data_IF_206047224065
#
_entry.id   IF_206047224065
#
_cell.length_a   1.000
_cell.length_b   1.000
_cell.length_c   1.000
_cell.angle_alpha   90.00
_cell.angle_beta   90.00
_cell.angle_gamma   90.00
#
_symmetry.space_group_name_H-M   'P 1'
#
loop_
_entity.id
_entity.type
_entity.pdbx_description
1 polymer ?
#
# COMPACT_ATOMS: atom_id res chain seq x y z
N UNK A 1 -20.39 20.18 -5.99
CA UNK A 1 -20.39 18.44 -6.39
C UNK A 1 -19.11 17.83 -6.38
N UNK A 2 -18.66 17.86 -4.76
CA UNK A 2 -16.96 16.84 -4.63
C UNK A 2 -17.37 15.51 -5.65
N UNK A 3 -16.25 15.35 -6.86
CA UNK A 3 -16.23 14.30 -7.12
C UNK A 3 -14.95 12.89 -6.37
N UNK A 4 -15.56 12.48 -5.70
CA UNK A 4 -14.95 11.06 -4.68
C UNK A 4 -14.46 10.43 -6.52
N UNK A 5 -12.95 10.33 -6.92
CA UNK A 5 -12.70 9.71 -7.92
C UNK A 5 -12.44 8.10 -7.56
N UNK A 6 -13.28 7.15 -7.87
CA UNK A 6 -12.73 5.65 -7.88
C UNK A 6 -11.50 6.01 -8.38
N UNK A 7 -10.41 5.33 -7.90
CA UNK A 7 -9.28 4.62 -7.79
C UNK A 7 -9.15 4.20 -9.44
N UNK A 8 -10.07 3.37 -10.23
CA UNK A 8 -10.19 2.83 -11.44
C UNK A 8 -9.35 1.46 -11.10
N UNK A 9 -9.31 1.14 -9.81
CA UNK A 9 -8.81 -0.28 -9.55
C UNK A 9 -9.39 -1.51 -9.90
N UNK A 10 -8.91 -2.31 -10.63
CA UNK A 10 -9.51 -3.62 -11.36
C UNK A 10 -9.08 -4.82 -10.34
N UNK A 11 -9.91 -5.78 -10.30
CA UNK A 11 -8.82 -7.12 -9.26
C UNK A 11 -8.12 -8.06 -10.66
N UNK A 12 -7.85 -7.59 -11.80
CA UNK A 12 -7.17 -8.34 -12.84
C UNK A 12 -5.88 -7.36 -12.76
N UNK A 13 -5.90 -5.88 -12.77
CA UNK A 13 -4.17 -5.35 -12.62
C UNK A 13 -3.50 -5.57 -11.72
N UNK A 14 -2.08 -5.62 -11.93
CA UNK A 14 -0.89 -6.46 -11.12
C UNK A 14 -0.69 -5.24 -10.10
N UNK A 15 -0.09 -6.02 -9.18
CA UNK A 15 -0.50 -5.45 -7.68
C UNK A 15 0.34 -4.53 -7.78
N UNK A 16 1.64 -3.80 -8.55
CA UNK A 16 2.36 -2.97 -8.84
C UNK A 16 2.02 -1.97 -9.28
N UNK A 17 0.92 -1.94 -10.11
CA UNK A 17 -0.10 -0.83 -10.95
C UNK A 17 -0.97 -0.46 -9.28
N UNK A 18 -1.39 -1.49 -9.07
CA UNK A 18 -2.56 -0.67 -8.34
C UNK A 18 -1.78 0.12 -6.89
N UNK A 19 -0.57 -0.73 -6.14
CA UNK A 19 -0.02 0.05 -5.18
C UNK A 19 0.53 1.77 -5.85
N UNK A 20 1.11 1.95 -7.21
CA UNK A 20 1.45 3.20 -7.99
C UNK A 20 0.22 4.14 -8.01
N UNK A 21 -0.88 3.49 -8.19
CA UNK A 21 -2.47 4.21 -8.11
C UNK A 21 -2.58 4.79 -6.81
N UNK A 22 -2.43 3.53 -5.93
CA UNK A 22 -2.67 3.93 -4.64
C UNK A 22 -2.30 5.09 -3.90
N UNK A 23 -0.59 4.72 -4.19
CA UNK A 23 0.29 6.00 -4.05
C UNK A 23 -0.25 7.56 -4.09
N UNK A 24 -0.62 7.39 -5.29
CA UNK A 24 -0.84 9.09 -5.95
C UNK A 24 -1.98 9.38 -5.35
N UNK A 25 -3.08 9.08 -5.77
CA UNK A 25 -4.52 9.51 -4.99
C UNK A 25 -4.91 8.97 -3.59
N UNK A 26 -3.79 8.27 -2.77
CA UNK A 26 -3.96 8.56 -1.40
C UNK A 26 -3.46 9.80 -0.72
N UNK A 27 -2.04 10.32 -1.46
CA UNK A 27 -1.63 11.50 -0.85
C UNK A 27 -2.68 13.02 -0.76
N UNK A 28 -3.31 13.15 -1.76
CA UNK A 28 -4.22 14.46 -1.19
C UNK A 28 -5.70 13.99 -0.48
N UNK A 29 -5.75 14.93 0.18
CA UNK A 29 -6.84 15.13 1.21
C UNK A 29 -7.87 16.50 0.91
N UNK A 30 -9.27 16.23 0.92
CA UNK A 30 -10.25 17.24 0.67
C UNK A 30 -10.47 18.26 1.10
N UNK A 31 -11.72 17.93 2.02
CA UNK A 31 -12.37 19.36 2.84
C UNK A 31 -11.75 18.64 4.12
N UNK A 32 -11.49 19.62 5.40
CA UNK A 32 -11.65 19.95 6.62
C UNK A 32 -13.49 19.28 7.42
N UNK A 33 -13.21 17.89 7.67
CA UNK A 33 -14.74 18.08 8.67
C UNK A 33 -14.52 18.26 10.28
N UNK A 34 -14.64 19.56 10.76
CA UNK A 34 -14.46 19.90 12.09
C UNK A 34 -15.30 18.84 12.67
N UNK A 35 -16.30 18.04 12.62
CA UNK A 35 -16.80 17.13 13.25
C UNK A 35 -16.14 15.66 13.87
N UNK A 36 -15.36 15.59 12.62
CA UNK A 36 -14.24 14.42 12.76
C UNK A 36 -13.18 14.39 12.84
N UNK A 37 -12.81 15.94 13.17
CA UNK A 37 -11.49 16.50 13.24
C UNK A 37 -10.11 16.32 12.48
N UNK A 38 -10.42 15.43 11.20
CA UNK A 38 -9.80 15.06 9.83
C UNK A 38 -10.23 15.40 9.29
N UNK A 39 -9.04 15.42 8.08
CA UNK A 39 -9.99 15.87 6.80
C UNK A 39 -10.36 14.64 5.80
N UNK A 40 -11.68 15.02 5.23
CA UNK A 40 -12.29 14.07 4.34
C UNK A 40 -11.51 13.62 3.35
N UNK A 41 -11.44 12.09 3.46
CA UNK A 41 -10.58 11.30 2.35
C UNK A 41 -11.38 11.43 0.57
N UNK A 42 -9.88 11.84 -0.35
CA UNK A 42 -10.45 11.95 -1.40
C UNK A 42 -11.12 11.02 -2.03
N UNK A 43 -10.69 9.32 -2.01
CA UNK A 43 -10.45 8.36 -2.04
C UNK A 43 -11.80 7.41 -1.18
N UNK A 44 -12.57 5.98 -2.10
CA UNK A 44 -13.63 5.33 -1.26
C UNK A 44 -12.82 4.73 0.34
N UNK A 45 -13.88 4.43 1.04
CA UNK A 45 -13.33 3.04 2.13
C UNK A 45 -13.05 1.78 1.53
N UNK A 46 -13.67 1.10 0.22
CA UNK A 46 -13.50 0.07 -0.49
C UNK A 46 -12.15 0.50 -0.93
N UNK A 47 -12.11 1.32 -1.70
CA UNK A 47 -10.67 1.98 -2.08
C UNK A 47 -9.46 1.97 -1.53
N UNK A 48 -9.40 2.41 -0.20
CA UNK A 48 -8.73 2.45 0.49
C UNK A 48 -8.17 1.14 1.41
N UNK A 49 -9.18 0.34 1.32
CA UNK A 49 -8.98 -1.42 2.41
C UNK A 49 -8.79 -2.43 1.20
N UNK A 50 -9.05 -1.80 -0.33
CA UNK A 50 -7.98 -2.42 -1.34
C UNK A 50 -6.83 -2.41 -1.59
N UNK A 51 -6.19 -0.54 -1.40
CA UNK A 51 -5.09 -0.42 -1.46
C UNK A 51 -4.35 -1.15 0.11
N UNK A 52 -4.30 -0.88 1.07
CA UNK A 52 -4.26 -1.64 2.28
C UNK A 52 -3.82 -3.14 1.89
N UNK A 53 -4.54 -4.12 1.71
CA UNK A 53 -4.52 -5.85 1.61
C UNK A 53 -3.23 -5.52 0.31
N UNK A 54 -3.20 -5.16 -1.05
CA UNK A 54 -2.44 -4.33 -1.74
C UNK A 54 -0.70 -4.60 -1.09
N UNK A 55 -0.91 -3.49 -0.14
CA UNK A 55 0.53 -3.13 0.16
C UNK A 55 1.08 -4.39 1.20
N UNK A 56 0.13 -4.78 1.88
CA UNK A 56 0.49 -5.66 2.64
C UNK A 56 1.07 -6.59 1.88
N UNK A 57 0.33 -7.35 1.25
CA UNK A 57 0.75 -8.58 0.16
C UNK A 57 2.06 -8.22 -0.26
N UNK A 58 1.74 -6.74 -1.36
CA UNK A 58 3.67 -6.46 -1.67
C UNK A 58 4.63 -6.40 -0.55
N UNK A 59 3.99 -6.14 0.74
CA UNK A 59 5.28 -5.97 1.81
C UNK A 59 5.91 -7.11 2.29
N UNK A 60 4.97 -8.62 2.19
CA UNK A 60 5.05 -10.03 2.41
C UNK A 60 6.37 -10.60 1.27
N UNK A 61 5.51 -10.38 0.39
CA UNK A 61 6.44 -11.22 -1.07
C UNK A 61 7.47 -10.53 -0.97
N UNK A 62 7.92 -9.15 -1.08
CA UNK A 62 9.05 -8.26 -1.11
C UNK A 62 10.32 -9.09 0.36
N UNK A 63 9.87 -9.22 1.15
CA UNK A 63 10.46 -9.95 2.39
C UNK A 63 11.02 -11.25 2.37
N UNK A 64 10.11 -11.95 1.52
CA UNK A 64 10.26 -13.11 1.45
C UNK A 64 11.01 -13.26 0.19
N UNK A 65 11.19 -12.01 -0.77
CA UNK A 65 11.95 -12.69 -2.09
C UNK A 65 13.17 -12.01 -1.49
N UNK A 66 13.76 -10.77 -0.89
CA UNK A 66 14.88 -10.69 -0.09
C UNK A 66 15.34 -11.70 0.77
N UNK A 67 14.87 -12.31 1.14
CA UNK A 67 15.26 -13.88 2.23
C UNK A 67 15.67 -14.86 0.84
N UNK A 68 15.37 -14.98 0.40
CA UNK A 68 15.13 -15.95 -0.62
C UNK A 68 16.57 -15.59 -1.31
N UNK A 69 16.63 -14.39 -2.20
CA UNK A 69 18.03 -13.89 -2.31
C UNK A 69 19.36 -14.10 -1.26
N UNK A 70 19.02 -13.53 -0.32
CA UNK A 70 19.85 -13.73 0.77
C UNK A 70 20.41 -15.01 1.16
N UNK A 71 19.25 -16.11 0.91
CA UNK A 71 19.56 -17.62 1.29
C UNK A 71 20.65 -17.98 -0.10
N UNK A 72 20.48 -17.65 -0.97
CA UNK A 72 20.90 -18.00 -2.66
C UNK A 72 22.36 -17.23 -2.42
N UNK A 73 22.60 -16.70 -2.14
CA UNK A 73 24.01 -16.17 -2.21
C UNK A 73 24.86 -16.72 -0.83
N UNK A 74 24.05 -16.85 0.64
CA UNK A 74 24.80 -17.43 1.90
C UNK A 74 25.13 -19.23 1.02
N UNK A 75 24.13 -19.65 0.15
CA UNK A 75 24.44 -20.99 0.34
C UNK A 75 25.12 -20.93 -1.40
N UNK A 76 25.30 -19.99 -2.25
CA UNK A 76 26.18 -19.84 -3.58
C UNK A 76 27.47 -20.17 -3.03
N UNK A 77 27.95 -21.51 -3.46
CA UNK A 77 29.36 -22.28 -2.56
C UNK A 77 30.64 -22.01 -3.68
N UNK A 78 30.62 -20.81 -4.26
CA UNK A 78 31.75 -20.49 -5.04
C UNK A 78 31.84 -21.19 -6.22
N UNK A 79 31.31 -22.64 -6.69
CA UNK A 79 31.17 -23.02 -7.66
C UNK A 79 30.68 -22.43 -8.79
N UNK A 80 31.62 -22.02 -9.65
CA UNK A 80 31.99 -20.75 -11.12
C UNK A 80 30.69 -21.62 -12.03
N UNK A 81 29.53 -21.53 -11.70
CA UNK A 81 27.84 -21.34 -12.26
C UNK A 81 28.32 -20.37 -13.72
N UNK A 82 29.62 -20.65 -14.23
CA UNK A 82 30.36 -19.83 -15.12
C UNK A 82 29.17 -18.73 -15.49
N UNK A 83 29.92 -16.96 -15.25
CA UNK A 83 29.19 -16.09 -15.57
C UNK A 83 28.92 -15.40 -13.90
N UNK A 84 29.24 -16.03 -12.97
CA UNK A 84 29.03 -15.60 -11.36
C UNK A 84 29.00 -14.16 -11.42
N UNK A 85 29.76 -13.36 -12.03
CA UNK A 85 30.10 -11.90 -11.89
C UNK A 85 28.88 -11.05 -12.50
N UNK A 86 28.09 -11.71 -13.53
CA UNK A 86 26.55 -11.57 -13.94
C UNK A 86 25.54 -11.66 -13.37
N UNK A 87 25.55 -12.90 -12.81
CA UNK A 87 24.73 -13.45 -11.95
C UNK A 87 24.46 -12.98 -10.58
N UNK A 88 25.46 -12.27 -10.03
CA UNK A 88 26.24 -11.17 -8.52
C UNK A 88 25.47 -10.16 -8.90
N UNK A 89 25.36 -9.57 -10.39
CA UNK A 89 25.31 -8.36 -10.41
C UNK A 89 23.21 -8.18 -10.64
N UNK A 90 22.97 -9.24 -11.47
CA UNK A 90 21.86 -9.52 -11.23
C UNK A 90 21.07 -9.57 -9.99
N UNK A 91 21.27 -10.56 -9.17
CA UNK A 91 20.94 -10.87 -8.04
C UNK A 91 21.09 -9.34 -7.17
N UNK A 92 22.07 -8.27 -7.39
CA UNK A 92 21.73 -7.30 -6.87
C UNK A 92 21.04 -6.11 -7.43
N UNK A 93 20.93 -6.03 -8.69
CA UNK A 93 19.61 -5.47 -8.68
C UNK A 93 18.15 -5.82 -8.28
N UNK A 94 17.87 -7.18 -8.27
CA UNK A 94 17.12 -7.84 -7.83
C UNK A 94 16.94 -7.25 -6.18
N UNK A 95 17.69 -7.63 -5.55
CA UNK A 95 18.06 -6.91 -4.01
C UNK A 95 17.03 -5.62 -3.99
N UNK A 96 17.91 -4.73 -4.98
CA UNK A 96 17.48 -2.95 -5.19
C UNK A 96 16.41 -3.13 -4.95
N UNK A 97 15.25 -3.70 -6.25
CA UNK A 97 14.32 -3.35 -6.60
C UNK A 97 13.18 -4.25 -5.60
N UNK A 98 13.77 -5.08 -5.33
CA UNK A 98 12.99 -5.61 -3.87
C UNK A 98 12.84 -4.35 -2.87
N UNK A 99 13.63 -4.15 -2.36
CA UNK A 99 14.01 -2.78 -1.50
C UNK A 99 12.99 -1.72 -1.38
N UNK A 100 13.43 -1.23 -2.84
CA UNK A 100 12.45 -0.17 -3.43
C UNK A 100 10.72 -0.58 -3.09
N UNK A 101 10.41 -1.61 -3.63
CA UNK A 101 9.25 -2.31 -3.27
C UNK A 101 8.53 -2.41 -1.83
N UNK A 102 9.59 -2.59 -1.41
CA UNK A 102 9.14 -2.55 0.00
C UNK A 102 9.13 -0.75 0.97
N UNK A 103 10.00 -0.16 0.65
CA UNK A 103 9.53 0.70 0.48
C UNK A 103 8.17 1.64 -0.13
N UNK A 104 8.03 1.30 -1.15
CA UNK A 104 6.96 1.54 -1.79
C UNK A 104 5.73 1.39 -1.04
N UNK A 105 5.80 -0.24 -0.54
CA UNK A 105 4.69 -0.62 0.42
C UNK A 105 4.56 -0.38 1.36
N UNK A 106 5.16 -0.02 2.04
CA UNK A 106 5.32 0.44 3.46
C UNK A 106 4.52 2.02 3.42
N UNK A 107 5.24 2.94 2.64
CA UNK A 107 4.30 4.25 1.89
C UNK A 107 3.23 4.05 1.90
N UNK A 108 2.75 3.10 0.57
CA UNK A 108 1.32 2.65 0.45
C UNK A 108 0.21 2.74 1.80
N UNK A 109 1.04 1.86 2.23
CA UNK A 109 -0.05 0.97 3.72
C UNK A 109 0.18 1.82 4.75
N UNK A 110 0.89 2.14 5.28
CA UNK A 110 0.85 4.17 6.40
C UNK A 110 -0.45 5.00 5.25
N UNK A 111 -0.54 5.18 4.50
CA UNK A 111 -1.43 6.05 3.87
C UNK A 111 -2.95 5.29 3.90
N UNK A 112 -3.26 4.12 3.40
CA UNK A 112 -3.82 3.30 3.33
C UNK A 112 -4.66 3.49 4.16
N UNK A 113 -3.82 2.85 5.21
CA UNK A 113 -4.52 3.00 6.82
C UNK A 113 -4.98 4.40 7.64
N UNK A 114 -4.32 5.01 7.16
CA UNK A 114 -4.87 6.62 7.43
C UNK A 114 -6.04 7.29 7.37
N UNK A 115 -6.40 6.73 5.91
CA UNK A 115 -7.63 6.75 5.39
C UNK A 115 -8.38 6.13 5.85
N UNK A 116 -8.16 4.81 5.89
CA UNK A 116 -9.18 4.12 6.55
C UNK A 116 -9.57 4.57 7.95
N UNK A 117 -9.05 5.04 9.12
CA UNK A 117 -8.97 5.97 9.84
C UNK A 117 -9.82 6.91 10.29
N UNK A 118 -9.52 7.54 8.86
CA UNK A 118 -10.39 9.43 8.41
C UNK A 118 -11.88 8.62 8.25
N UNK A 119 -11.97 7.68 7.35
CA UNK A 119 -14.18 7.23 6.66
C UNK A 119 -14.16 6.43 8.58
N UNK A 120 -13.78 5.80 9.14
CA UNK A 120 -14.30 5.54 10.78
C UNK A 120 -14.44 6.82 11.37
N UNK A 121 -13.45 7.41 11.51
CA UNK A 121 -13.98 8.97 12.49
C UNK A 121 -14.84 9.62 11.75
N UNK A 122 -15.36 9.65 10.71
CA UNK A 122 -16.19 10.78 10.06
C UNK A 122 -17.48 9.64 10.31
N UNK A 123 -17.70 8.67 9.73
CA UNK A 123 -18.64 7.60 9.58
C UNK A 123 -19.21 8.05 11.54
N UNK A 124 -18.24 7.61 12.90
CA UNK A 124 -18.40 7.60 14.16
C UNK A 124 -19.26 9.45 14.64
N UNK A 125 -18.00 10.35 13.87
CA UNK A 125 -18.62 11.69 13.96
C UNK A 125 -20.44 12.06 13.89
N UNK A 126 -20.78 11.57 12.37
CA UNK A 126 -22.19 11.60 11.92
C UNK A 126 -23.23 10.61 12.94
N UNK A 127 -22.74 9.87 13.39
CA UNK A 127 -23.54 8.59 14.36
C UNK A 127 -23.95 9.12 16.25
N UNK A 128 -22.53 10.49 16.61
CA UNK A 128 -22.98 10.91 17.74
C UNK A 128 -23.91 12.16 17.46
N UNK A 129 -24.16 12.82 16.18
CA UNK A 129 -25.02 13.82 15.87
C UNK A 129 -26.47 13.10 15.62
N UNK A 130 -26.82 12.23 15.19
CA UNK A 130 -28.30 11.99 15.44
C UNK A 130 -28.53 10.78 16.34
N UNK A 131 -28.82 11.38 17.68
CA UNK A 131 -29.45 10.58 18.95
C UNK A 131 -29.94 9.68 18.73
N UNK A 132 -30.08 8.24 18.73
CA UNK A 132 -31.61 7.42 18.64
C UNK A 132 -32.96 8.29 19.46
N UNK A 133 -34.32 8.87 18.65
CA UNK A 133 -34.73 8.65 19.61
C UNK A 133 -35.31 7.48 20.39
N UNK A 134 -35.23 7.88 21.67
CA UNK A 134 -35.35 7.17 23.29
C UNK A 134 -36.90 7.19 23.46
N UNK A 135 -37.40 5.99 22.71
CA UNK A 135 -38.81 5.57 23.11
C UNK A 135 -38.96 5.49 24.47
#
# INVERSE_FOLDING_TARGET
MNTIKPLGIRCDQNGFELLAIAREHLQESDKFIESAGCYAPNVTMEDAALAESVAEVMLVDSIAGLQAIGHLIRHHDGHDIGGTDKVLSQVGCLASLLADMQQYALDALGAAQARCWAHERIAASRNRSNPIPQN
#
